data_IF_566191475349
#
_entry.id   IF_566191475349
#
_cell.length_a   1.000
_cell.length_b   1.000
_cell.length_c   1.000
_cell.angle_alpha   90.00
_cell.angle_beta   90.00
_cell.angle_gamma   90.00
#
_symmetry.space_group_name_H-M   'P 1'
#
loop_
_entity.id
_entity.type
_entity.pdbx_description
1 polymer ?
#
# COMPACT_ATOMS: atom_id res chain seq x y z
N UNK A 1 24.44 9.23 35.33
CA UNK A 1 24.29 9.21 34.19
C UNK A 1 23.36 7.46 33.72
N UNK A 2 22.60 7.95 33.13
CA UNK A 2 21.83 6.43 32.71
C UNK A 2 22.49 5.49 32.11
N UNK A 3 23.19 4.29 32.47
CA UNK A 3 23.22 3.08 31.57
C UNK A 3 22.36 2.01 32.20
N UNK A 4 21.11 2.41 32.91
CA UNK A 4 20.01 1.42 33.02
C UNK A 4 19.32 0.15 32.25
N UNK A 5 19.38 1.27 31.22
CA UNK A 5 19.12 -0.04 29.99
C UNK A 5 19.63 -1.07 29.62
N UNK A 6 21.13 -1.34 29.35
CA UNK A 6 22.43 -1.89 28.94
C UNK A 6 21.68 -3.16 30.32
N UNK A 7 21.61 -3.47 31.19
CA UNK A 7 22.04 -4.20 32.42
C UNK A 7 20.40 -4.72 32.79
N UNK A 8 19.61 -3.70 32.59
CA UNK A 8 17.83 -4.53 32.94
C UNK A 8 17.31 -4.26 32.43
N UNK A 9 16.98 -5.40 31.39
CA UNK A 9 15.73 -5.53 30.08
C UNK A 9 14.59 -5.09 30.46
N UNK A 10 14.08 -5.50 31.48
CA UNK A 10 12.91 -5.07 31.85
C UNK A 10 12.62 -3.53 32.39
N UNK A 11 13.24 -2.73 32.45
CA UNK A 11 13.61 -1.26 32.53
C UNK A 11 13.76 -0.33 31.40
N UNK A 12 13.50 -1.37 29.73
CA UNK A 12 12.98 -0.85 28.59
C UNK A 12 11.75 -0.11 28.60
N UNK A 13 11.44 1.23 27.69
CA UNK A 13 10.40 1.63 27.91
C UNK A 13 9.49 0.75 27.04
N UNK A 14 8.23 0.24 27.17
CA UNK A 14 7.33 -0.14 26.02
C UNK A 14 7.66 0.80 24.94
N UNK A 15 8.16 -0.55 23.94
CA UNK A 15 8.11 0.25 22.52
C UNK A 15 6.55 1.24 22.36
N UNK A 16 7.05 2.39 21.48
CA UNK A 16 5.80 3.29 20.84
C UNK A 16 4.69 2.50 20.16
N UNK A 17 3.51 2.73 20.38
CA UNK A 17 2.46 2.15 19.89
C UNK A 17 2.66 2.49 17.83
N UNK A 18 3.05 1.65 17.15
CA UNK A 18 3.38 2.22 15.93
C UNK A 18 2.38 3.21 15.40
N UNK A 19 2.36 4.26 14.31
CA UNK A 19 1.74 5.17 14.14
C UNK A 19 1.02 4.64 12.78
N UNK A 20 -0.49 4.88 13.25
CA UNK A 20 -1.42 4.25 12.32
C UNK A 20 -1.15 5.39 11.37
N UNK A 21 -0.36 5.08 10.29
CA UNK A 21 -0.24 6.38 8.69
C UNK A 21 -1.76 5.26 7.79
N UNK A 22 -1.97 6.51 7.30
CA UNK A 22 -3.41 6.12 6.21
C UNK A 22 -2.85 5.64 5.03
N UNK A 23 -2.15 4.46 5.12
CA UNK A 23 -1.94 3.35 3.95
C UNK A 23 -3.01 3.66 3.09
N UNK A 24 -4.53 3.41 3.31
CA UNK A 24 -5.65 3.44 2.19
C UNK A 24 -5.55 4.57 1.33
N UNK A 25 -5.14 5.67 1.80
CA UNK A 25 -5.51 6.87 0.91
C UNK A 25 -4.36 7.23 -0.55
N UNK A 26 -2.72 6.66 0.51
CA UNK A 26 -2.29 6.62 -0.57
C UNK A 26 -2.09 5.10 -1.87
N UNK A 27 -2.67 4.40 -1.23
CA UNK A 27 -2.89 2.83 -2.41
C UNK A 27 -3.99 3.52 -2.84
N UNK A 28 -4.84 4.15 -2.75
CA UNK A 28 -6.22 4.67 -3.56
C UNK A 28 -5.71 5.16 -4.01
N UNK A 29 -5.05 6.51 -4.01
CA UNK A 29 -4.34 7.09 -4.73
C UNK A 29 -3.65 6.57 -6.04
N UNK A 30 -2.85 6.00 -5.52
CA UNK A 30 -1.84 5.32 -6.31
C UNK A 30 -2.74 4.71 -7.49
N UNK A 31 -3.27 3.53 -6.96
CA UNK A 31 -4.36 2.69 -8.19
C UNK A 31 -5.24 3.60 -8.53
N UNK A 32 -5.87 4.73 -8.00
CA UNK A 32 -6.82 5.52 -9.34
C UNK A 32 -6.08 5.86 -10.45
N UNK A 33 -4.74 6.55 -9.94
CA UNK A 33 -3.78 7.38 -11.21
C UNK A 33 -3.41 6.34 -12.06
N UNK A 34 -3.14 5.01 -11.78
CA UNK A 34 -2.64 3.66 -12.73
C UNK A 34 -3.95 3.71 -13.36
N UNK A 35 -5.55 3.45 -12.73
CA UNK A 35 -6.40 3.08 -13.90
C UNK A 35 -6.92 3.81 -14.65
N UNK A 36 -6.80 5.36 -13.78
CA UNK A 36 -6.72 6.94 -15.60
C UNK A 36 -5.95 6.57 -16.03
N UNK A 37 -4.61 6.03 -15.87
CA UNK A 37 -3.17 6.20 -17.00
C UNK A 37 -3.88 4.73 -18.14
N UNK A 38 -4.49 3.72 -17.61
CA UNK A 38 -5.23 2.93 -18.49
C UNK A 38 -6.29 3.29 -19.25
N UNK A 39 -7.32 4.03 -18.94
CA UNK A 39 -7.97 4.60 -19.62
C UNK A 39 -7.36 5.64 -20.60
N UNK A 40 -7.01 6.46 -20.39
CA UNK A 40 -6.26 7.45 -21.10
C UNK A 40 -5.91 6.71 -22.68
N UNK A 41 -5.03 5.33 -22.06
CA UNK A 41 -3.92 4.55 -23.41
C UNK A 41 -5.00 3.67 -24.16
N UNK A 42 -6.12 3.43 -23.22
CA UNK A 42 -7.29 2.36 -23.97
C UNK A 42 -7.37 3.53 -25.14
N UNK A 43 -8.02 4.53 -24.77
CA UNK A 43 -8.93 5.29 -26.05
C UNK A 43 -7.85 6.25 -26.69
N UNK A 44 -6.44 6.14 -26.70
CA UNK A 44 -5.82 6.34 -27.82
C UNK A 44 -5.52 5.10 -28.47
N UNK A 45 -5.41 3.65 -28.19
CA UNK A 45 -5.11 2.57 -28.97
C UNK A 45 -6.62 2.44 -29.95
N UNK A 46 -7.47 2.97 -29.39
CA UNK A 46 -8.89 3.02 -30.63
C UNK A 46 -8.40 3.87 -31.38
N UNK A 47 -7.81 4.91 -31.26
CA UNK A 47 -7.64 5.99 -32.19
C UNK A 47 -6.48 5.86 -33.28
N UNK A 48 -5.83 4.47 -32.90
CA UNK A 48 -4.85 3.93 -33.77
C UNK A 48 -3.66 3.77 -33.28
N UNK A 49 -3.28 4.59 -31.97
CA UNK A 49 -1.91 4.71 -31.35
C UNK A 49 -1.55 3.38 -31.10
N UNK A 50 -0.55 2.55 -31.60
CA UNK A 50 0.38 2.07 -30.44
C UNK A 50 0.65 2.09 -29.47
N UNK A 51 -0.05 1.63 -28.13
CA UNK A 51 0.30 2.11 -26.64
C UNK A 51 0.58 0.31 -26.26
N UNK A 52 0.64 -0.75 -26.48
CA UNK A 52 0.40 -1.92 -25.91
C UNK A 52 1.36 -1.83 -24.89
N UNK A 53 2.75 -1.41 -24.61
CA UNK A 53 3.82 -1.58 -24.00
C UNK A 53 3.35 -0.66 -22.66
N UNK A 54 2.97 0.97 -22.84
CA UNK A 54 2.49 1.31 -21.35
C UNK A 54 1.20 0.80 -20.98
N UNK A 55 0.49 0.51 -21.91
CA UNK A 55 -1.24 -0.13 -21.23
C UNK A 55 -0.63 -1.45 -20.65
N UNK A 56 0.16 -2.35 -20.33
CA UNK A 56 1.03 -3.65 -20.08
C UNK A 56 1.42 -2.90 -18.46
N UNK A 57 2.59 -1.90 -18.74
CA UNK A 57 2.85 -1.27 -17.83
C UNK A 57 1.61 -0.80 -16.78
N UNK A 58 0.51 0.49 -17.21
CA UNK A 58 -0.71 0.35 -16.26
C UNK A 58 -0.95 -0.78 -15.90
N UNK A 59 -1.42 -1.56 -16.76
CA UNK A 59 -2.25 -2.68 -15.79
C UNK A 59 -1.51 -3.64 -15.04
N UNK A 60 -0.34 -3.48 -15.19
CA UNK A 60 0.09 -4.67 -13.62
C UNK A 60 0.53 -3.43 -13.04
N UNK A 61 0.89 -2.02 -12.68
CA UNK A 61 0.51 -0.81 -11.71
C UNK A 61 -0.81 -1.00 -11.31
N UNK A 62 -2.21 -1.25 -11.69
CA UNK A 62 -3.45 -1.25 -11.23
C UNK A 62 -3.31 -2.77 -10.40
N UNK A 63 -3.06 -4.01 -11.18
CA UNK A 63 -2.91 -5.36 -10.30
C UNK A 63 -1.83 -4.97 -8.88
N UNK A 64 -0.87 -4.31 -9.31
CA UNK A 64 -0.18 -4.51 -7.93
C UNK A 64 -1.15 -3.13 -6.87
N UNK A 65 -1.76 -2.35 -7.24
CA UNK A 65 -2.67 -1.23 -6.61
C UNK A 65 -3.79 -2.77 -5.65
N UNK A 66 -4.46 -2.85 -6.76
CA UNK A 66 -5.29 -3.30 -5.87
C UNK A 66 -4.70 -4.44 -4.85
N UNK A 67 -3.77 -5.88 -5.49
CA UNK A 67 -3.48 -6.37 -4.33
C UNK A 67 -2.70 -5.71 -2.82
N UNK A 68 -2.36 -4.60 -3.13
CA UNK A 68 -2.16 -4.28 -1.94
C UNK A 68 -3.37 -3.48 -1.21
N UNK A 69 -3.98 -3.08 -1.71
CA UNK A 69 -5.39 -2.43 -1.47
C UNK A 69 -6.10 -3.84 -0.89
N UNK A 70 -6.27 -4.80 -1.34
CA UNK A 70 -7.02 -6.25 -0.46
C UNK A 70 -5.98 -6.93 0.74
N UNK A 71 -4.41 -6.83 0.37
CA UNK A 71 -3.70 -7.04 1.46
C UNK A 71 -3.90 -5.99 2.87
N UNK A 72 -3.91 -4.65 2.94
CA UNK A 72 -4.00 -3.98 3.67
C UNK A 72 -5.82 -4.11 4.29
N UNK A 73 -6.63 -4.64 3.49
CA UNK A 73 -8.11 -4.71 4.20
C UNK A 73 -7.84 -5.89 4.87
N UNK A 74 -7.40 -6.95 4.41
CA UNK A 74 -6.93 -8.41 4.88
C UNK A 74 -6.19 -8.59 6.64
N UNK A 75 -5.18 -7.25 6.37
CA UNK A 75 -4.32 -7.06 7.55
C UNK A 75 -5.14 -6.76 8.99
N UNK A 76 -5.76 -5.75 8.54
CA UNK A 76 -6.84 -4.99 9.39
C UNK A 76 -7.96 -6.11 10.02
N UNK A 77 -8.48 -6.70 9.43
CA UNK A 77 -9.17 -8.29 9.71
C UNK A 77 -8.60 -9.22 10.31
N UNK A 78 -7.02 -9.10 10.13
CA UNK A 78 -6.49 -9.68 11.21
C UNK A 78 -6.04 -9.38 12.46
N UNK A 79 -6.06 -8.11 12.57
CA UNK A 79 -5.56 -7.31 13.81
C UNK A 79 -6.38 -7.37 15.07
N UNK A 80 -8.10 -7.12 14.53
CA UNK A 80 -9.07 -7.29 14.83
C UNK A 80 -9.50 -9.03 15.49
N UNK A 81 -9.03 -10.17 14.72
CA UNK A 81 -9.09 -11.13 15.24
C UNK A 81 -7.90 -11.58 16.35
N UNK A 82 -7.26 -10.85 16.11
CA UNK A 82 -6.08 -11.22 17.20
C UNK A 82 -5.83 -10.17 18.22
N UNK A 83 -7.04 -9.64 18.35
CA UNK A 83 -7.16 -8.59 19.82
C UNK A 83 -8.35 -9.40 20.73
N UNK A 84 -8.77 -10.59 20.05
CA UNK A 84 -9.91 -11.48 20.91
C UNK A 84 -9.10 -12.33 21.57
#
# INVERSE_FOLDING_TARGET
>A
MKLAPIFDPDARRPSPKPVQVDLRLIFWAGTGLWALALIILAALTVFGVNTVKPMIVCASGVVIGLLMLVWEHCNRRDYRRLAL
#
